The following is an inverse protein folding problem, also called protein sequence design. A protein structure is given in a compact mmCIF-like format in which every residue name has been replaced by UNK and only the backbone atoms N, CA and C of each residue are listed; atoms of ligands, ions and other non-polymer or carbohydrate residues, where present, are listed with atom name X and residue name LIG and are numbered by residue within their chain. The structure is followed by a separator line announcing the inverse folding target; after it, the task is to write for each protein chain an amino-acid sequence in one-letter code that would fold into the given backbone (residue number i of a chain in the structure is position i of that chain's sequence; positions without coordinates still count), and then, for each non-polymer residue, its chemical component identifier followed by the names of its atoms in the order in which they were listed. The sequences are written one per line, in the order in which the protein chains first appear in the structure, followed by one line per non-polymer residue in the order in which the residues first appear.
data_IF_814310816207
#
_entry.id   IF_814310816207
#
_cell.length_a   1.000
_cell.length_b   1.000
_cell.length_c   1.000
_cell.angle_alpha   90.00
_cell.angle_beta   90.00
_cell.angle_gamma   90.00
#
_symmetry.space_group_name_H-M   'P 1'
#
loop_
_entity.id
_entity.type
_entity.pdbx_description
1 polymer ?
#
# COMPACT_ATOMS: atom_id res chain seq x y z
N UNK A 1 -118.05 -70.13 -21.84
CA UNK A 1 -117.49 -69.87 -23.38
C UNK A 1 -115.81 -68.91 -22.09
N UNK A 2 -114.96 -68.95 -22.27
CA UNK A 2 -113.69 -68.33 -21.87
C UNK A 2 -113.60 -66.49 -22.61
N UNK A 3 -113.43 -65.87 -22.00
CA UNK A 3 -112.45 -64.48 -22.69
C UNK A 3 -111.50 -64.22 -21.50
N UNK A 4 -110.12 -63.89 -22.41
CA UNK A 4 -109.16 -63.80 -21.65
C UNK A 4 -108.95 -62.37 -21.51
N UNK A 5 -108.76 -62.00 -20.17
CA UNK A 5 -108.39 -60.85 -20.21
C UNK A 5 -106.92 -60.48 -20.70
N UNK A 6 -106.37 -59.51 -21.82
CA UNK A 6 -104.77 -59.18 -21.88
C UNK A 6 -104.29 -58.24 -20.78
N UNK A 7 -103.46 -58.36 -20.02
CA UNK A 7 -102.67 -57.88 -18.87
C UNK A 7 -101.58 -56.63 -19.91
N UNK A 8 -102.56 -55.14 -19.71
CA UNK A 8 -101.16 -54.23 -20.52
C UNK A 8 -100.28 -53.76 -19.12
N UNK A 9 -99.31 -54.11 -19.75
CA UNK A 9 -97.61 -53.92 -18.78
C UNK A 9 -97.73 -52.47 -19.62
N UNK A 10 -98.34 -50.94 -18.72
CA UNK A 10 -97.20 -49.91 -18.92
C UNK A 10 -95.95 -50.05 -18.32
N UNK A 11 -94.86 -49.88 -19.48
CA UNK A 11 -93.61 -49.19 -19.06
C UNK A 11 -93.73 -48.25 -19.23
N UNK A 12 -93.38 -47.84 -17.79
CA UNK A 12 -93.21 -46.40 -16.78
C UNK A 12 -91.43 -46.00 -17.43
N UNK A 13 -91.01 -45.30 -18.51
CA UNK A 13 -89.75 -45.28 -18.64
C UNK A 13 -89.46 -43.89 -17.46
N UNK A 14 -89.86 -43.44 -16.46
CA UNK A 14 -89.41 -42.59 -15.67
C UNK A 14 -89.79 -43.26 -14.43
N UNK A 15 -88.82 -44.80 -13.86
CA UNK A 15 -88.98 -45.32 -12.46
C UNK A 15 -87.71 -44.54 -12.00
N UNK A 16 -87.89 -44.17 -10.39
CA UNK A 16 -86.81 -43.79 -9.50
C UNK A 16 -85.92 -44.28 -9.72
N UNK A 17 -85.62 -45.19 -9.97
CA UNK A 17 -84.38 -46.17 -10.51
C UNK A 17 -83.47 -45.86 -11.28
N UNK A 18 -84.19 -45.61 -12.28
CA UNK A 18 -83.40 -44.83 -13.62
C UNK A 18 -83.37 -43.67 -13.59
N UNK A 19 -83.51 -42.50 -12.97
CA UNK A 19 -83.07 -41.56 -12.50
C UNK A 19 -81.97 -41.76 -11.66
N UNK A 20 -82.17 -42.37 -10.72
CA UNK A 20 -80.94 -42.58 -9.66
C UNK A 20 -79.39 -43.13 -10.29
N UNK A 21 -79.83 -44.25 -11.48
CA UNK A 21 -78.91 -44.78 -12.29
C UNK A 21 -77.82 -43.65 -13.11
N UNK A 22 -78.88 -42.75 -13.70
CA UNK A 22 -78.72 -41.23 -14.67
C UNK A 22 -77.85 -40.30 -13.76
N UNK A 23 -78.59 -39.80 -13.36
CA UNK A 23 -77.87 -39.07 -11.83
C UNK A 23 -76.50 -39.35 -11.58
N UNK A 24 -76.32 -40.66 -10.75
CA UNK A 24 -75.29 -41.34 -10.41
C UNK A 24 -74.10 -41.20 -11.53
N UNK A 25 -74.53 -41.79 -12.70
CA UNK A 25 -73.71 -41.42 -14.38
C UNK A 25 -73.29 -40.27 -14.51
N UNK A 26 -74.39 -39.34 -14.08
CA UNK A 26 -73.87 -37.64 -14.66
C UNK A 26 -73.22 -37.44 -13.59
N UNK A 27 -73.30 -37.67 -12.77
CA UNK A 27 -72.20 -36.84 -11.23
C UNK A 27 -70.68 -37.75 -11.35
N UNK A 28 -70.87 -39.13 -12.07
CA UNK A 28 -69.50 -39.78 -12.21
C UNK A 28 -68.66 -38.94 -13.65
N UNK A 29 -69.60 -38.48 -14.40
CA UNK A 29 -68.77 -37.88 -15.70
C UNK A 29 -68.51 -37.02 -15.39
N UNK A 30 -69.49 -35.96 -14.76
CA UNK A 30 -68.82 -34.42 -14.28
C UNK A 30 -67.58 -34.77 -13.16
N UNK A 31 -67.46 -35.88 -12.47
CA UNK A 31 -66.29 -35.69 -11.66
C UNK A 31 -65.17 -36.49 -12.56
N UNK A 32 -65.36 -37.07 -13.09
CA UNK A 32 -64.07 -37.22 -14.64
C UNK A 32 -63.64 -35.69 -14.97
N UNK A 33 -64.66 -35.45 -15.64
CA UNK A 33 -64.57 -34.25 -16.07
C UNK A 33 -63.98 -33.01 -15.25
N UNK A 34 -64.18 -32.87 -14.21
CA UNK A 34 -63.30 -31.92 -13.19
C UNK A 34 -61.98 -32.83 -13.37
N UNK A 35 -61.53 -34.05 -12.89
CA UNK A 35 -60.38 -34.37 -12.38
C UNK A 35 -59.53 -34.46 -13.83
N UNK A 36 -59.99 -34.28 -14.67
CA UNK A 36 -59.46 -33.91 -16.34
C UNK A 36 -59.20 -32.68 -16.68
N UNK A 37 -60.32 -31.88 -16.08
CA UNK A 37 -60.07 -30.46 -16.29
C UNK A 37 -58.72 -29.89 -15.50
N UNK A 38 -58.53 -30.40 -13.98
CA UNK A 38 -57.92 -29.76 -12.94
C UNK A 38 -56.66 -30.64 -13.37
N UNK A 39 -56.51 -32.00 -14.61
CA UNK A 39 -55.75 -32.64 -14.89
C UNK A 39 -54.77 -31.62 -15.94
N UNK A 40 -55.02 -30.62 -16.77
CA UNK A 40 -54.68 -29.12 -17.46
C UNK A 40 -53.32 -29.68 -17.29
N UNK A 41 -52.71 -30.75 -17.91
CA UNK A 41 -50.91 -30.25 -18.58
C UNK A 41 -50.50 -28.61 -18.56
N UNK A 42 -49.89 -28.65 -17.69
CA UNK A 42 -49.13 -27.25 -18.03
C UNK A 42 -48.80 -27.19 -19.58
N UNK A 43 -49.27 -25.65 -20.00
CA UNK A 43 -49.84 -25.71 -21.67
C UNK A 43 -47.73 -25.64 -22.20
N UNK A 44 -47.32 -26.37 -23.33
CA UNK A 44 -46.54 -26.33 -23.61
C UNK A 44 -45.15 -25.04 -23.69
N UNK A 45 -46.00 -23.91 -23.97
CA UNK A 45 -45.20 -23.07 -23.83
C UNK A 45 -44.87 -22.69 -21.95
N UNK A 46 -45.74 -22.84 -20.77
CA UNK A 46 -45.53 -22.52 -19.86
C UNK A 46 -44.32 -23.81 -19.60
N UNK A 47 -44.31 -25.05 -19.75
CA UNK A 47 -43.39 -25.97 -19.66
C UNK A 47 -41.80 -25.67 -19.88
N UNK A 48 -41.74 -24.94 -21.59
CA UNK A 48 -40.81 -24.36 -22.22
C UNK A 48 -40.04 -23.31 -21.41
N UNK A 49 -41.20 -22.69 -20.64
CA UNK A 49 -40.84 -21.07 -19.69
C UNK A 49 -40.03 -21.33 -18.69
N UNK A 50 -40.30 -22.86 -17.59
CA UNK A 50 -39.74 -23.13 -16.71
C UNK A 50 -38.50 -23.97 -16.93
N UNK A 51 -38.27 -24.78 -17.98
CA UNK A 51 -37.16 -25.13 -18.68
C UNK A 51 -36.39 -24.43 -18.84
N UNK A 52 -36.71 -23.14 -19.36
CA UNK A 52 -35.88 -22.06 -19.47
C UNK A 52 -35.36 -21.06 -18.33
N UNK A 53 -36.40 -20.73 -16.90
CA UNK A 53 -36.08 -20.33 -15.63
C UNK A 53 -34.81 -21.42 -15.35
N UNK A 54 -35.18 -22.81 -15.01
CA UNK A 54 -34.36 -23.77 -14.60
C UNK A 54 -33.18 -23.66 -15.11
N UNK A 55 -32.87 -23.86 -16.19
CA UNK A 55 -31.99 -23.56 -17.00
C UNK A 55 -30.50 -22.07 -16.79
N UNK A 56 -31.41 -21.00 -16.43
CA UNK A 56 -31.02 -19.90 -16.00
C UNK A 56 -30.71 -19.73 -14.42
N UNK A 57 -31.25 -20.24 -13.50
CA UNK A 57 -31.02 -20.54 -12.24
C UNK A 57 -29.52 -21.60 -12.20
N UNK A 58 -29.46 -23.15 -13.24
CA UNK A 58 -28.30 -24.20 -13.15
C UNK A 58 -27.04 -23.09 -13.31
N UNK A 59 -27.23 -22.13 -14.67
CA UNK A 59 -25.99 -21.36 -14.63
C UNK A 59 -25.58 -20.52 -14.02
N UNK A 60 -26.66 -20.10 -12.87
CA UNK A 60 -26.54 -19.19 -11.88
C UNK A 60 -25.75 -19.42 -10.59
N UNK A 61 -26.10 -21.25 -10.16
CA UNK A 61 -25.65 -21.64 -9.35
C UNK A 61 -24.15 -22.07 -9.73
N UNK A 62 -23.84 -22.13 -10.93
CA UNK A 62 -22.83 -22.58 -11.52
C UNK A 62 -21.56 -21.78 -11.25
N UNK A 63 -22.05 -20.83 -11.89
CA UNK A 63 -20.88 -18.96 -11.24
C UNK A 63 -21.20 -18.43 -9.86
N UNK A 64 -21.95 -18.88 -9.08
CA UNK A 64 -21.88 -18.89 -7.38
C UNK A 64 -21.12 -19.65 -6.51
N UNK A 65 -21.17 -20.46 -7.58
CA UNK A 65 -20.13 -21.86 -6.67
C UNK A 65 -18.77 -21.72 -7.45
N UNK A 66 -18.19 -21.08 -8.52
CA UNK A 66 -17.52 -20.79 -8.54
C UNK A 66 -16.67 -19.60 -7.82
N UNK A 67 -17.57 -18.71 -7.76
CA UNK A 67 -17.17 -17.72 -7.13
C UNK A 67 -17.01 -17.74 -5.50
N UNK A 68 -17.90 -18.93 -4.97
CA UNK A 68 -17.30 -19.51 -4.05
C UNK A 68 -16.13 -20.11 -3.35
N UNK A 69 -15.74 -20.87 -4.44
CA UNK A 69 -14.65 -21.40 -4.55
C UNK A 69 -13.40 -20.79 -4.66
N UNK A 70 -13.73 -19.31 -5.12
CA UNK A 70 -12.38 -18.09 -5.79
C UNK A 70 -12.49 -17.24 -4.49
N UNK A 71 -13.32 -17.11 -3.16
CA UNK A 71 -13.41 -16.33 -2.42
C UNK A 71 -12.75 -17.40 -1.11
N UNK A 72 -13.09 -18.64 -0.98
CA UNK A 72 -12.61 -19.15 -0.22
C UNK A 72 -11.09 -19.70 -0.10
N UNK A 73 -10.61 -19.71 -1.71
CA UNK A 73 -9.29 -19.44 -2.02
C UNK A 73 -8.29 -18.27 -1.29
N UNK A 74 -9.14 -17.02 -1.25
CA UNK A 74 -8.41 -15.96 -0.98
C UNK A 74 -8.56 -15.93 0.57
N UNK A 75 -9.83 -16.71 1.22
CA UNK A 75 -9.60 -16.63 2.59
C UNK A 75 -8.19 -16.75 3.34
N UNK A 76 -8.07 -18.50 2.68
CA UNK A 76 -7.44 -19.52 2.89
C UNK A 76 -5.39 -18.49 2.86
N UNK A 77 -5.64 -17.73 1.56
CA UNK A 77 -4.06 -16.98 1.41
C UNK A 77 -4.01 -16.32 2.50
N UNK A 78 -5.45 -15.53 2.49
CA UNK A 78 -4.86 -14.14 3.93
C UNK A 78 -4.80 -14.96 4.67
N UNK A 79 -5.65 -16.22 5.34
CA UNK A 79 -5.12 -16.79 6.98
C UNK A 79 -3.91 -16.96 6.97
N UNK A 80 -3.19 -17.92 6.03
CA UNK A 80 -1.43 -17.96 6.15
C UNK A 80 -0.58 -16.56 6.08
N UNK A 81 -1.27 -15.66 5.47
CA UNK A 81 -0.71 -14.35 5.44
C UNK A 81 -0.38 -13.73 7.18
N UNK A 82 -1.30 -13.81 7.65
CA UNK A 82 -1.74 -13.91 8.74
C UNK A 82 -1.20 -14.20 10.05
N UNK A 83 -1.24 -15.55 9.97
CA UNK A 83 -0.21 -16.61 10.42
C UNK A 83 1.02 -16.18 10.30
N UNK A 84 1.61 -16.32 9.22
CA UNK A 84 3.27 -15.47 8.80
C UNK A 84 3.18 -14.58 9.64
N UNK A 85 2.41 -13.49 9.51
CA UNK A 85 2.58 -12.22 10.30
C UNK A 85 2.87 -12.25 11.80
N UNK A 86 1.73 -12.88 11.75
CA UNK A 86 1.89 -13.31 13.86
C UNK A 86 3.02 -13.90 14.02
N UNK A 87 3.77 -15.06 13.29
CA UNK A 87 5.30 -15.18 13.47
C UNK A 87 6.19 -14.27 13.86
N UNK A 88 5.99 -13.43 12.77
CA UNK A 88 7.07 -12.41 12.69
C UNK A 88 6.93 -11.42 13.56
N UNK A 89 5.51 -10.85 14.24
CA UNK A 89 5.57 -9.88 15.09
C UNK A 89 6.14 -10.66 16.47
N UNK A 90 5.73 -12.15 16.67
CA UNK A 90 6.39 -12.60 18.11
C UNK A 90 8.30 -12.56 18.13
N UNK A 91 8.60 -13.15 16.84
CA UNK A 91 9.96 -13.10 16.50
C UNK A 91 10.16 -11.21 17.17
N UNK A 92 10.28 -10.37 16.27
CA UNK A 92 10.41 -8.98 17.17
C UNK A 92 9.97 -8.78 18.01
N UNK A 93 9.26 -8.96 18.78
CA UNK A 93 8.72 -9.18 20.05
C UNK A 93 9.52 -9.32 20.99
N UNK A 94 10.32 -10.58 20.71
CA UNK A 94 11.48 -11.25 20.88
C UNK A 94 12.84 -10.33 20.73
N UNK A 95 13.27 -9.93 19.98
CA UNK A 95 14.00 -9.06 19.67
C UNK A 95 14.36 -7.40 20.06
N UNK A 96 13.02 -6.94 20.56
CA UNK A 96 12.30 -5.39 21.44
C UNK A 96 12.76 -5.92 22.34
N UNK A 97 12.30 -6.88 23.07
CA UNK A 97 12.75 -7.45 24.43
C UNK A 97 14.55 -7.80 25.01
N UNK A 98 14.89 -8.10 23.91
CA UNK A 98 16.63 -8.19 24.20
C UNK A 98 16.83 -6.53 23.90
N UNK A 99 16.56 -5.99 22.82
CA UNK A 99 17.24 -4.54 22.39
C UNK A 99 16.87 -3.38 24.12
N UNK A 100 15.88 -3.99 24.19
CA UNK A 100 15.63 -2.84 25.72
C UNK A 100 16.10 -3.16 27.11
N UNK A 101 16.83 -4.81 27.03
CA UNK A 101 17.85 -5.53 28.05
C UNK A 101 19.15 -4.46 27.72
N UNK A 102 19.54 -4.46 26.55
CA UNK A 102 21.01 -3.84 25.77
C UNK A 102 20.77 -2.46 26.20
N UNK A 103 19.26 -1.58 26.00
CA UNK A 103 19.56 -0.22 26.12
C UNK A 103 19.67 0.01 27.84
N UNK A 104 18.87 -0.64 28.75
CA UNK A 104 19.28 -0.57 30.07
C UNK A 104 20.53 -0.41 30.49
N UNK A 105 21.25 -1.36 30.17
CA UNK A 105 22.77 -1.67 30.45
C UNK A 105 23.80 -0.14 29.36
N UNK A 106 23.58 -0.06 28.57
CA UNK A 106 23.83 1.34 27.94
C UNK A 106 23.86 2.26 28.74
N UNK A 107 22.36 2.35 29.21
CA UNK A 107 22.21 3.55 30.10
C UNK A 107 22.60 3.75 31.09
N UNK A 108 23.29 2.34 32.13
CA UNK A 108 23.91 2.37 33.07
C UNK A 108 25.37 2.90 32.72
N UNK A 109 25.67 2.65 31.73
CA UNK A 109 26.83 2.72 31.32
C UNK A 109 27.15 4.33 31.14
N UNK A 110 25.81 5.01 30.22
CA UNK A 110 25.99 6.60 30.15
C UNK A 110 25.96 7.22 31.41
N UNK A 111 25.16 7.20 32.41
CA UNK A 111 25.33 7.27 33.85
C UNK A 111 26.47 7.65 34.42
N UNK A 112 27.30 6.37 34.08
CA UNK A 112 28.69 6.40 34.64
C UNK A 112 29.82 7.24 33.80
N UNK A 113 29.02 7.37 32.81
CA UNK A 113 30.25 8.17 31.87
C UNK A 113 30.04 9.90 32.05
N UNK A 114 28.72 10.02 32.33
CA UNK A 114 27.88 11.41 32.35
C UNK A 114 28.78 12.06 34.02
N UNK A 115 28.75 11.05 35.20
CA UNK A 115 29.32 11.13 36.35
C UNK A 115 30.73 11.56 35.72
N UNK A 116 32.03 10.70 35.09
CA UNK A 116 33.48 11.02 35.18
C UNK A 116 33.16 12.65 33.49
N UNK A 117 32.20 12.39 33.12
CA UNK A 117 32.29 14.19 32.30
C UNK A 117 32.10 15.17 33.50
N UNK A 118 31.04 15.02 33.90
CA UNK A 118 30.82 16.56 35.11
C UNK A 118 31.74 16.28 35.93
N UNK A 119 32.95 15.45 36.00
CA UNK A 119 33.99 15.27 37.11
C UNK A 119 35.36 15.90 36.60
N UNK A 120 35.51 15.86 35.13
CA UNK A 120 36.08 16.50 33.94
C UNK A 120 35.88 17.82 33.76
N UNK A 121 34.50 18.17 33.54
CA UNK A 121 34.23 19.71 32.84
C UNK A 121 34.42 20.45 34.08
N UNK A 122 34.72 20.97 35.22
CA UNK A 122 34.84 21.20 36.17
C UNK A 122 36.25 21.69 35.49
N UNK A 123 36.79 21.73 34.44
CA UNK A 123 38.27 22.21 34.14
C UNK A 123 38.01 22.74 32.91
N UNK A 124 37.32 23.05 32.39
CA UNK A 124 37.37 23.76 30.57
C UNK A 124 35.90 24.56 30.65
N UNK A 125 36.14 25.94 30.75
CA UNK A 125 35.57 26.36 30.04
C UNK A 125 35.02 26.77 28.76
N UNK A 126 33.49 26.94 28.44
CA UNK A 126 32.99 27.19 26.64
C UNK A 126 33.57 27.35 25.87
N UNK A 127 33.23 27.07 24.82
CA UNK A 127 32.96 27.94 23.58
C UNK A 127 31.79 27.00 22.84
N UNK A 128 30.76 28.09 22.49
CA UNK A 128 29.62 28.14 21.32
C UNK A 128 28.24 27.45 21.81
N UNK A 129 27.51 28.81 22.51
CA UNK A 129 26.22 28.69 22.17
C UNK A 129 25.78 28.55 21.41
N UNK A 130 24.83 27.73 21.21
CA UNK A 130 23.62 27.84 19.66
C UNK A 130 22.59 28.06 20.05
N UNK A 131 22.05 29.34 20.10
CA UNK A 131 20.52 29.79 20.20
C UNK A 131 19.23 29.21 19.74
N UNK A 132 18.81 28.70 20.15
CA UNK A 132 17.32 27.48 19.28
C UNK A 132 16.39 27.45 20.53
N UNK A 133 15.22 28.01 20.06
CA UNK A 133 13.76 27.81 20.56
C UNK A 133 13.61 26.14 20.82
N UNK A 134 13.42 26.05 21.95
CA UNK A 134 13.20 24.11 22.30
C UNK A 134 13.85 23.32 22.66
N UNK A 135 14.15 22.74 24.32
CA UNK A 135 14.36 21.24 24.36
C UNK A 135 14.53 20.33 23.46
N UNK A 136 14.17 19.96 22.35
CA UNK A 136 13.77 19.07 21.53
C UNK A 136 14.65 18.47 20.88
N UNK A 137 16.08 18.99 21.05
CA UNK A 137 17.52 18.36 20.88
C UNK A 137 17.87 16.82 20.89
N UNK A 138 16.91 15.93 21.52
CA UNK A 138 17.24 14.66 21.68
C UNK A 138 16.53 13.21 21.85
N UNK A 139 15.09 13.85 21.18
CA UNK A 139 14.02 12.67 20.51
C UNK A 139 14.24 12.41 19.17
N UNK A 140 14.95 12.39 18.39
CA UNK A 140 15.40 11.86 17.40
C UNK A 140 15.89 10.55 17.15
N UNK A 141 17.09 10.36 18.30
CA UNK A 141 18.04 9.58 18.10
C UNK A 141 18.91 9.75 16.79
N UNK A 142 18.79 10.34 15.91
CA UNK A 142 19.25 10.41 14.65
C UNK A 142 20.40 11.22 14.54
N UNK A 143 21.61 10.34 14.61
CA UNK A 143 22.95 10.86 14.45
C UNK A 143 23.25 11.06 13.04
N UNK A 144 24.07 12.36 12.69
CA UNK A 144 24.42 12.37 10.91
C UNK A 144 26.14 11.46 11.24
N UNK A 145 26.25 10.23 11.04
CA UNK A 145 27.52 9.61 10.85
C UNK A 145 28.21 9.24 9.61
N UNK A 146 29.45 9.22 9.48
CA UNK A 146 29.96 8.62 8.65
C UNK A 146 31.38 9.45 7.87
N UNK A 147 32.06 8.55 7.20
CA UNK A 147 33.11 8.75 5.96
C UNK A 147 32.66 9.83 4.48
N UNK A 148 31.56 9.22 4.35
CA UNK A 148 31.21 9.71 3.34
C UNK A 148 29.56 9.14 3.06
N UNK A 149 28.93 10.51 2.74
CA UNK A 149 27.84 10.96 3.33
C UNK A 149 27.08 11.41 2.38
N UNK A 150 25.64 10.32 1.69
CA UNK A 150 24.94 11.05 0.53
C UNK A 150 23.18 11.49 1.37
N UNK A 151 22.97 12.50 0.74
CA UNK A 151 21.79 13.30 1.54
C UNK A 151 21.16 13.13 0.16
N UNK A 152 19.63 12.31 0.50
CA UNK A 152 18.84 12.28 -0.98
C UNK A 152 17.79 12.84 -0.25
N UNK A 153 17.10 13.65 -0.89
CA UNK A 153 15.75 14.08 -0.90
C UNK A 153 14.92 14.19 -2.20
N UNK A 154 13.80 14.01 -1.97
CA UNK A 154 12.82 13.24 -2.91
C UNK A 154 12.29 14.71 -3.37
N UNK A 155 12.15 15.15 -4.59
CA UNK A 155 11.40 16.61 -5.48
C UNK A 155 10.36 15.95 -5.58
N UNK A 156 9.87 14.85 -5.73
CA UNK A 156 8.31 14.57 -6.32
C UNK A 156 6.88 15.47 -6.30
N UNK A 157 6.32 15.15 -7.01
CA UNK A 157 5.28 16.02 -7.05
C UNK A 157 4.67 16.24 -5.29
N UNK A 158 4.51 14.87 -4.96
CA UNK A 158 3.79 14.27 -3.71
C UNK A 158 4.25 15.11 -2.28
N UNK A 159 5.54 15.87 -2.74
CA UNK A 159 6.55 16.31 -1.49
C UNK A 159 5.96 17.65 -1.23
N UNK A 160 4.95 18.46 -1.81
CA UNK A 160 4.03 19.60 -2.14
C UNK A 160 3.08 19.92 -0.56
N UNK A 161 2.41 18.84 -0.43
CA UNK A 161 1.14 18.85 0.48
C UNK A 161 0.82 17.41 1.09
N UNK A 162 0.29 17.23 2.39
CA UNK A 162 -0.12 16.13 2.80
C UNK A 162 -1.17 15.38 1.99
N UNK A 163 -1.94 15.90 2.08
CA UNK A 163 -3.44 15.62 0.95
C UNK A 163 -3.19 15.71 -0.20
N UNK A 164 -3.98 14.74 -1.01
CA UNK A 164 -3.93 14.24 -2.74
C UNK A 164 -4.37 15.29 -3.84
N UNK A 165 -5.50 15.84 -3.25
CA UNK A 165 -5.91 16.95 -3.52
C UNK A 165 -5.29 18.01 -3.82
N UNK A 166 -4.72 18.73 -2.60
CA UNK A 166 -3.95 19.68 -2.39
C UNK A 166 -2.56 19.31 -3.38
N UNK A 167 -1.86 18.16 -2.99
CA UNK A 167 -0.59 18.01 -4.42
C UNK A 167 -1.24 18.20 -5.76
N UNK A 168 -2.57 17.49 -5.71
CA UNK A 168 -2.87 18.13 -7.58
C UNK A 168 -3.25 19.22 -7.63
N UNK A 169 -3.71 20.08 -6.59
CA UNK A 169 -4.06 21.88 -7.29
C UNK A 169 -2.58 22.48 -7.57
N UNK A 170 -1.41 22.21 -6.05
CA UNK A 170 -0.17 22.54 -5.63
C UNK A 170 0.63 22.19 -7.10
N UNK A 171 0.39 21.16 -7.72
CA UNK A 171 1.15 20.76 -9.26
C UNK A 171 0.95 22.10 -10.55
N UNK A 172 -0.11 22.52 -10.50
CA UNK A 172 -0.73 22.93 -11.39
C UNK A 172 -0.45 24.71 -11.38
N UNK A 173 0.29 24.92 -9.97
CA UNK A 173 0.87 26.54 -9.35
C UNK A 173 2.24 26.57 -10.53
N UNK A 174 3.15 27.64 -9.74
CA UNK A 174 3.99 28.06 -10.47
C UNK A 174 5.01 27.66 -9.71
N UNK A 175 5.99 27.98 -10.35
CA UNK A 175 7.62 27.29 -9.40
C UNK A 175 7.52 28.43 -8.01
N UNK A 176 7.02 29.45 -8.20
CA UNK A 176 7.60 30.20 -6.73
C UNK A 176 6.85 30.11 -5.35
N UNK A 177 5.29 29.10 -6.16
CA UNK A 177 4.09 29.22 -5.03
C UNK A 177 4.54 27.80 -4.59
N UNK A 178 4.77 26.72 -5.56
CA UNK A 178 5.22 25.50 -5.19
C UNK A 178 7.02 25.48 -3.92
N UNK A 179 7.78 25.98 -4.21
CA UNK A 179 8.91 26.38 -3.10
C UNK A 179 8.52 27.11 -1.61
N UNK A 180 7.28 27.58 -1.79
CA UNK A 180 6.35 27.84 -0.48
C UNK A 180 5.49 26.99 0.37
N UNK A 181 5.30 25.68 -0.27
CA UNK A 181 4.45 24.73 -0.09
C UNK A 181 4.81 24.05 1.52
N UNK A 182 4.10 23.60 2.67
CA UNK A 182 4.55 23.70 4.06
C UNK A 182 5.39 22.41 4.18
N UNK A 183 4.64 21.55 3.69
CA UNK A 183 5.51 20.50 3.41
C UNK A 183 6.62 20.11 3.37
N UNK A 184 7.05 20.46 1.65
CA UNK A 184 8.16 21.12 0.62
C UNK A 184 9.39 21.76 1.48
N UNK A 185 8.60 23.22 2.20
CA UNK A 185 9.71 23.87 3.39
C UNK A 185 9.68 22.62 4.42
N UNK A 186 9.13 21.89 5.15
CA UNK A 186 9.77 20.71 6.02
C UNK A 186 10.91 20.05 5.59
N UNK A 187 10.56 19.39 4.30
CA UNK A 187 11.61 18.66 3.62
C UNK A 187 12.80 19.48 3.40
N UNK A 188 12.76 20.35 3.26
CA UNK A 188 13.91 21.68 3.02
C UNK A 188 14.25 21.73 4.62
N UNK A 189 14.00 22.25 5.55
CA UNK A 189 14.71 22.12 6.73
C UNK A 189 14.89 20.90 7.38
N UNK A 190 14.51 19.92 6.81
CA UNK A 190 15.25 17.92 7.33
C UNK A 190 16.70 18.21 6.54
N UNK A 191 16.36 19.12 5.44
CA UNK A 191 17.64 18.27 4.95
C UNK A 191 18.37 19.72 5.39
N UNK A 192 18.57 20.63 5.53
CA UNK A 192 19.17 21.85 6.43
C UNK A 192 19.58 21.27 7.42
N UNK A 193 18.51 20.72 8.80
CA UNK A 193 19.51 19.99 9.76
C UNK A 193 20.20 18.84 9.59
N UNK A 194 20.29 18.02 9.04
CA UNK A 194 21.36 16.84 8.77
C UNK A 194 22.73 17.35 8.25
N UNK A 195 22.32 18.41 7.51
CA UNK A 195 24.18 19.02 6.84
C UNK A 195 24.38 19.57 7.89
N UNK A 196 23.58 20.37 8.72
CA UNK A 196 23.88 21.15 9.90
C UNK A 196 24.94 20.45 11.08
N UNK A 197 24.79 19.20 10.78
CA UNK A 197 25.29 18.15 11.89
C UNK A 197 26.25 17.54 11.05
N UNK A 198 26.40 17.74 9.78
CA UNK A 198 27.98 16.79 9.31
C UNK A 198 28.92 17.03 9.80
N UNK A 199 29.73 15.57 10.16
CA UNK A 199 31.07 15.76 10.85
C UNK A 199 31.75 16.38 9.72
N UNK A 200 32.75 17.22 10.23
CA UNK A 200 33.99 18.35 9.47
C UNK A 200 35.04 17.04 8.93
N UNK A 201 34.98 16.10 9.16
CA UNK A 201 36.00 14.88 8.85
C UNK A 201 35.91 14.28 7.53
N UNK A 202 34.26 14.44 7.40
CA UNK A 202 33.41 13.91 6.36
C UNK A 202 33.43 14.44 5.03
N UNK A 203 33.08 13.62 4.33
CA UNK A 203 33.21 14.06 2.57
C UNK A 203 31.33 13.77 2.12
N UNK A 204 30.71 14.49 1.60
CA UNK A 204 29.57 14.54 1.48
C UNK A 204 28.98 14.90 0.18
N UNK A 205 28.09 14.33 -0.36
CA UNK A 205 27.13 15.20 -1.51
C UNK A 205 25.81 15.14 -1.36
N UNK A 206 24.84 15.80 -1.91
CA UNK A 206 23.19 15.66 -2.04
C UNK A 206 23.04 15.81 -3.35
N UNK A 207 22.03 14.67 -3.69
CA UNK A 207 21.16 14.71 -4.70
C UNK A 207 19.59 15.00 -4.26
N UNK A 208 18.50 15.16 -5.29
CA UNK A 208 17.86 15.78 -5.76
C UNK A 208 16.93 14.34 -6.74
N UNK A 209 15.84 13.61 -6.33
CA UNK A 209 15.62 12.82 -7.01
C UNK A 209 13.68 13.26 -7.05
N UNK A 210 13.28 13.10 -8.56
CA UNK A 210 12.07 12.98 -8.84
C UNK A 210 11.69 11.62 -9.75
N UNK A 211 11.75 12.02 -11.31
CA UNK A 211 11.26 10.54 -11.97
C UNK A 211 12.89 10.92 -12.61
N UNK A 212 13.89 11.35 -12.26
CA UNK A 212 15.23 11.35 -12.72
C UNK A 212 16.09 12.08 -11.62
N UNK A 213 17.31 11.35 -11.41
CA UNK A 213 18.32 12.59 -10.29
C UNK A 213 19.26 13.32 -10.58
N UNK A 214 19.03 14.59 -9.51
CA UNK A 214 20.12 15.42 -10.22
C UNK A 214 21.17 15.41 -8.87
N UNK A 215 22.38 15.53 -9.06
CA UNK A 215 23.23 16.29 -8.41
C UNK A 215 23.39 17.42 -8.40
N UNK A 216 23.98 17.79 -6.73
CA UNK A 216 23.85 19.30 -7.12
C UNK A 216 25.65 19.97 -6.23
N UNK A 217 26.22 18.70 -6.30
CA UNK A 217 27.80 19.04 -5.87
C UNK A 217 28.42 18.98 -7.35
N UNK A 218 29.37 19.96 -7.21
CA UNK A 218 30.42 20.15 -8.17
C UNK A 218 31.09 18.81 -8.40
N UNK A 219 31.55 18.46 -7.47
CA UNK A 219 32.51 17.33 -7.70
C UNK A 219 31.26 15.96 -6.76
N UNK A 220 31.82 14.39 -6.71
CA UNK A 220 31.13 13.92 -6.47
C UNK A 220 30.88 13.83 -4.98
N UNK A 221 32.17 14.15 -4.39
CA UNK A 221 32.53 14.46 -3.12
C UNK A 221 32.87 15.61 -2.78
N UNK A 222 32.30 16.14 -1.70
CA UNK A 222 32.50 17.59 -1.26
C UNK A 222 33.08 17.35 0.10
N UNK A 223 33.67 17.79 0.63
CA UNK A 223 34.94 18.39 2.50
C UNK A 223 33.54 18.68 3.09
N UNK A 224 32.91 17.89 4.23
CA UNK A 224 32.71 18.73 5.39
C UNK A 224 32.71 19.78 5.80
N UNK A 225 34.28 20.19 6.09
CA UNK A 225 35.05 21.06 6.43
C UNK A 225 34.71 22.05 6.04
N UNK A 226 34.47 22.45 4.05
CA UNK A 226 34.33 23.35 3.02
C UNK A 226 32.70 24.04 3.53
N UNK A 227 32.65 25.37 4.24
CA UNK A 227 31.98 26.21 4.63
C UNK A 227 31.09 26.68 3.23
N UNK A 228 31.85 26.82 1.78
CA UNK A 228 31.41 27.48 0.88
C UNK A 228 31.00 26.31 0.04
N UNK A 229 31.34 25.44 -0.14
CA UNK A 229 30.94 24.52 -0.45
C UNK A 229 29.80 23.67 0.02
N UNK A 230 29.34 23.69 1.30
CA UNK A 230 28.03 23.44 2.12
C UNK A 230 27.15 24.16 1.44
N UNK A 231 27.41 25.48 1.86
CA UNK A 231 26.54 26.67 1.12
C UNK A 231 25.99 26.54 -0.19
N UNK A 232 27.20 26.28 -1.28
CA UNK A 232 26.94 26.10 -2.84
C UNK A 232 26.09 25.33 -2.96
N UNK A 233 25.81 23.89 -2.73
CA UNK A 233 25.27 22.45 -2.98
C UNK A 233 24.45 22.75 -2.34
N UNK A 234 24.07 22.98 -0.79
CA UNK A 234 22.89 22.84 -0.53
C UNK A 234 22.03 24.31 -0.87
N UNK A 235 22.67 25.64 -0.99
CA UNK A 235 21.43 26.32 -1.72
C UNK A 235 20.70 25.94 -3.06
N UNK A 236 21.62 24.98 -4.12
CA UNK A 236 21.18 24.66 -4.93
C UNK A 236 20.42 23.48 -4.78
N UNK A 237 20.51 22.73 -3.41
CA UNK A 237 19.35 21.78 -3.50
C UNK A 237 18.19 22.31 -2.95
N UNK A 238 18.27 23.02 -2.49
CA UNK A 238 17.03 24.13 -1.66
C UNK A 238 15.97 24.59 -2.76
N UNK A 239 16.66 24.95 -3.85
CA UNK A 239 16.13 25.70 -4.97
C UNK A 239 15.34 24.94 -5.82
N UNK A 240 15.21 23.38 -5.93
CA UNK A 240 14.83 22.78 -6.62
C UNK A 240 13.00 22.40 -6.54
N UNK A 241 12.81 22.22 -7.17
CA UNK A 241 10.22 22.49 -7.38
C UNK A 241 10.36 21.62 -7.61
N UNK A 242 8.89 20.94 -6.45
CA UNK A 242 8.50 19.25 -6.64
C UNK A 242 7.98 19.36 -8.08
N UNK A 243 7.94 18.01 -8.60
CA UNK A 243 7.18 17.97 -9.85
C UNK A 243 7.66 16.61 -10.14
N UNK A 244 6.56 15.71 -10.96
CA UNK A 244 6.35 14.68 -11.89
C UNK A 244 6.16 13.28 -10.02
N UNK A 245 6.47 12.46 -10.78
CA UNK A 245 6.80 11.34 -9.94
C UNK A 245 7.70 10.62 -9.51
N UNK A 246 7.56 9.82 -7.92
CA UNK A 246 8.51 9.10 -7.71
C UNK A 246 9.34 8.16 -7.96
N UNK A 247 10.21 8.20 -8.23
CA UNK A 247 11.23 7.03 -8.69
C UNK A 247 12.49 6.50 -7.69
N UNK A 248 12.24 5.72 -6.65
CA UNK A 248 13.46 5.26 -5.73
C UNK A 248 14.32 4.99 -6.86
N UNK A 249 14.54 3.96 -7.47
CA UNK A 249 14.91 3.09 -8.29
C UNK A 249 16.41 3.91 -8.76
N UNK A 250 15.91 4.92 -9.24
CA UNK A 250 17.32 5.65 -9.97
C UNK A 250 17.98 6.23 -8.61
N UNK A 251 17.26 6.61 -7.95
CA UNK A 251 18.03 7.12 -6.42
C UNK A 251 18.69 6.35 -6.14
N UNK A 252 18.62 4.84 -5.54
CA UNK A 252 19.23 3.82 -4.98
C UNK A 252 20.46 3.50 -6.27
N UNK A 253 20.22 3.52 -6.96
CA UNK A 253 21.45 3.16 -8.48
C UNK A 253 22.46 3.92 -8.48
N UNK A 254 22.21 5.42 -8.79
CA UNK A 254 23.08 6.35 -8.60
C UNK A 254 23.73 6.48 -7.19
N UNK A 255 23.76 6.11 -6.19
CA UNK A 255 24.05 5.98 -4.89
C UNK A 255 24.96 4.54 -4.99
N UNK A 256 24.22 4.15 -5.63
CA UNK A 256 25.21 2.13 -5.77
C UNK A 256 26.65 2.43 -6.79
N UNK A 257 26.29 3.95 -8.16
CA UNK A 257 27.40 3.87 -9.29
C UNK A 257 28.18 5.31 -8.32
N UNK A 258 28.39 5.57 -6.97
CA UNK A 258 29.06 6.37 -6.74
C UNK A 258 30.03 5.73 -6.44
N UNK A 259 31.47 6.18 -7.18
CA UNK A 259 33.15 5.90 -6.17
C UNK A 259 33.93 7.06 -6.02
N UNK A 260 34.13 6.81 -4.75
CA UNK A 260 33.87 5.34 -3.39
C UNK A 260 32.66 5.49 -3.08
N UNK A 261 32.15 4.58 -3.09
CA UNK A 261 30.62 4.58 -2.61
C UNK A 261 30.36 4.79 -1.00
N UNK A 262 29.14 5.94 -0.75
CA UNK A 262 29.02 6.20 0.46
C UNK A 262 28.83 5.06 1.78
N UNK A 263 29.03 5.53 2.64
CA UNK A 263 29.20 4.23 3.95
C UNK A 263 27.99 4.97 4.34
N UNK A 264 26.96 5.92 4.56
CA UNK A 264 26.04 6.43 5.30
C UNK A 264 25.24 7.51 4.47
N UNK A 265 23.88 6.79 4.16
CA UNK A 265 22.89 7.60 3.18
C UNK A 265 21.33 8.06 4.22
N UNK A 266 20.98 9.47 3.89
CA UNK A 266 19.77 9.96 4.68
C UNK A 266 18.90 10.13 3.49
N UNK A 267 18.37 9.14 3.67
CA UNK A 267 16.86 9.64 2.52
C UNK A 267 15.38 10.79 2.98
N UNK A 268 15.34 11.74 2.43
CA UNK A 268 14.33 12.57 3.12
C UNK A 268 13.17 12.17 1.81
N UNK A 269 11.78 11.54 1.91
CA UNK A 269 10.75 11.22 1.40
C UNK A 269 9.21 11.15 2.14
N UNK A 270 8.69 10.97 1.26
CA UNK A 270 7.18 11.11 2.02
C UNK A 270 6.33 9.45 1.43
N UNK A 271 6.78 9.03 0.48
CA UNK A 271 6.01 7.77 0.09
C UNK A 271 6.48 6.72 -0.52
N UNK A 272 5.69 5.86 -1.42
CA UNK A 272 6.53 4.82 -2.12
C UNK A 272 7.11 5.17 -3.46
N UNK A 273 7.46 4.32 -4.52
CA UNK A 273 7.55 5.23 -5.20
C UNK A 273 6.40 4.84 -6.48
N UNK A 274 5.69 5.76 -7.05
CA UNK A 274 4.94 5.90 -8.15
C UNK A 274 5.58 5.84 -9.86
N UNK A 275 6.59 5.41 -9.88
CA UNK A 275 7.52 5.31 -10.91
C UNK A 275 8.56 4.51 -10.85
N UNK A 276 9.06 3.49 -12.13
CA UNK A 276 10.08 2.66 -11.68
C UNK A 276 10.11 1.47 -13.31
N UNK A 277 11.10 1.04 -13.02
CA UNK A 277 10.85 -0.61 -14.19
C UNK A 277 9.92 -1.67 -13.23
N UNK A 278 8.92 -2.33 -14.01
CA UNK A 278 8.10 -3.70 -13.31
C UNK A 278 9.31 -4.55 -12.94
N UNK A 279 9.19 -5.19 -11.94
CA UNK A 279 9.65 -6.23 -11.37
C UNK A 279 10.28 -7.65 -13.13
N UNK A 280 11.15 -8.19 -12.75
CA UNK A 280 11.47 -9.38 -13.47
C UNK A 280 10.12 -10.35 -13.66
N UNK A 281 10.02 -11.29 -14.28
CA UNK A 281 9.13 -12.25 -14.48
C UNK A 281 7.51 -11.85 -13.94
N UNK A 282 7.57 -11.06 -13.79
CA UNK A 282 5.94 -10.03 -13.64
C UNK A 282 5.11 -10.64 -15.26
N UNK A 283 3.71 -11.09 -14.81
CA UNK A 283 2.85 -11.85 -15.91
C UNK A 283 2.80 -10.16 -16.65
N UNK A 284 1.89 -10.27 -18.05
CA UNK A 284 1.75 -9.14 -18.92
C UNK A 284 0.31 -8.99 -18.00
N UNK A 285 -0.21 -9.68 -17.93
CA UNK A 285 -1.74 -9.36 -17.33
C UNK A 285 -1.37 -8.67 -15.42
N UNK A 286 -0.78 -8.80 -14.87
CA UNK A 286 -0.39 -8.23 -13.60
C UNK A 286 0.61 -6.90 -14.17
N UNK A 287 1.23 -6.74 -14.82
CA UNK A 287 1.68 -5.70 -15.77
C UNK A 287 0.25 -4.65 -16.45
N UNK A 288 -0.13 -4.99 -16.73
CA UNK A 288 -1.72 -4.12 -17.03
C UNK A 288 -2.41 -4.16 -15.83
N UNK A 289 -2.44 -4.92 -15.12
CA UNK A 289 -3.30 -4.42 -13.69
C UNK A 289 -2.60 -3.43 -13.14
N UNK A 290 -1.27 -3.40 -13.06
CA UNK A 290 -0.77 -2.63 -12.15
C UNK A 290 -0.23 -1.28 -13.05
N UNK A 291 -0.01 -0.84 -14.27
CA UNK A 291 0.74 -0.33 -14.93
C UNK A 291 -0.23 -0.07 -16.25
N UNK A 292 -1.02 0.62 -16.17
CA UNK A 292 -2.04 1.24 -17.38
C UNK A 292 -0.62 1.67 -18.16
N UNK A 293 -0.68 0.97 -19.62
CA UNK A 293 0.10 1.08 -20.96
C UNK A 293 1.40 1.68 -20.62
N UNK A 294 2.59 0.63 -20.10
CA UNK A 294 3.90 0.66 -20.75
C UNK A 294 4.68 0.03 -21.69
N UNK A 295 5.47 0.46 -22.39
CA UNK A 295 6.13 -0.66 -23.22
C UNK A 295 7.11 -1.43 -22.09
N UNK A 296 7.50 -2.64 -22.00
CA UNK A 296 8.40 -3.71 -21.35
C UNK A 296 9.81 -2.72 -20.43
N UNK A 297 10.31 -1.47 -22.10
CA UNK A 297 11.32 -0.86 -21.59
C UNK A 297 11.22 0.00 -21.04
N UNK A 298 10.51 0.94 -20.82
CA UNK A 298 10.07 2.32 -19.86
C UNK A 298 9.39 2.36 -18.96
N UNK A 299 9.89 3.49 -17.98
CA UNK A 299 9.56 3.46 -16.30
C UNK A 299 7.29 3.34 -16.87
N UNK A 300 7.12 2.37 -15.54
CA UNK A 300 5.64 2.98 -15.83
C UNK A 300 5.39 3.65 -14.37
N UNK A 301 4.24 4.74 -14.66
CA UNK A 301 3.34 5.04 -13.62
C UNK A 301 2.69 4.36 -12.90
N UNK A 302 2.40 4.25 -11.43
CA UNK A 302 1.54 3.63 -10.98
C UNK A 302 0.61 4.48 -9.55
N UNK A 303 -0.63 4.43 -9.16
CA UNK A 303 -0.89 5.05 -8.05
C UNK A 303 -1.85 3.99 -7.14
N UNK A 304 -1.53 2.70 -7.71
CA UNK A 304 -2.10 1.39 -7.02
C UNK A 304 -0.73 1.00 -5.65
N UNK A 305 -1.69 0.83 -4.72
CA UNK A 305 -0.71 0.92 -3.08
C UNK A 305 -0.12 -0.48 -3.50
N UNK A 306 -0.57 -1.79 -4.05
CA UNK A 306 -0.20 -2.67 -4.13
C UNK A 306 1.26 -2.38 -5.27
N UNK A 307 1.21 -2.10 -6.24
CA UNK A 307 2.11 -2.21 -7.38
C UNK A 307 3.09 -0.88 -6.77
N UNK A 308 2.99 -0.17 -6.53
CA UNK A 308 4.08 0.92 -5.92
C UNK A 308 4.65 0.20 -4.68
N UNK A 309 4.35 -1.10 -3.63
CA UNK A 309 5.40 -1.83 -2.99
C UNK A 309 6.20 -2.56 -4.07
N UNK A 310 5.46 -3.06 -4.76
CA UNK A 310 6.30 -4.01 -5.40
C UNK A 310 7.15 -3.12 -6.51
N UNK A 311 7.22 -1.87 -6.81
CA UNK A 311 8.58 -1.30 -7.32
C UNK A 311 9.44 -1.15 -6.00
N UNK A 312 8.69 -0.80 -4.37
CA UNK A 312 9.30 -0.51 -3.69
C UNK A 312 10.51 -1.66 -3.33
N UNK A 313 9.45 -3.35 -3.35
CA UNK A 313 10.92 -4.45 -3.00
C UNK A 313 11.96 -4.46 -4.43
N UNK A 314 11.22 -4.34 -5.48
CA UNK A 314 12.58 -4.00 -5.95
C UNK A 314 13.46 -3.54 -6.39
N UNK A 315 13.67 -2.07 -6.05
CA UNK A 315 14.48 -1.13 -5.72
C UNK A 315 15.27 -1.13 -4.33
N UNK A 316 14.24 -1.85 -3.02
CA UNK A 316 15.19 -2.12 -2.09
C UNK A 316 16.38 -3.23 -2.71
N UNK A 317 15.66 -4.51 -3.04
CA UNK A 317 15.96 -5.85 -2.93
C UNK A 317 17.20 -5.47 -3.70
N UNK A 318 17.14 -4.73 -4.83
CA UNK A 318 18.47 -4.80 -6.35
C UNK A 318 19.91 -3.66 -5.24
N UNK A 319 19.03 -2.71 -4.13
CA UNK A 319 19.85 -1.73 -3.28
C UNK A 319 20.68 -2.62 -2.20
N UNK A 320 20.08 -3.57 -1.41
CA UNK A 320 20.56 -4.68 -0.41
C UNK A 320 21.88 -5.55 -1.05
N UNK A 321 21.26 -6.25 -2.13
CA UNK A 321 22.01 -7.14 -2.52
C UNK A 321 23.15 -6.94 -3.15
N UNK A 322 23.73 -5.40 -3.48
CA UNK A 322 24.95 -5.10 -4.26
C UNK A 322 25.75 -4.52 -2.46
N UNK A 323 25.71 -3.82 -1.76
CA UNK A 323 26.01 -3.45 -0.59
C UNK A 323 25.44 -2.66 0.74
N UNK A 324 25.74 -2.60 1.84
CA UNK A 324 25.48 -2.87 3.20
C UNK A 324 25.69 -1.20 3.21
N UNK A 325 24.82 -0.25 3.04
CA UNK A 325 25.12 1.03 2.99
C UNK A 325 24.26 1.42 4.17
N UNK A 326 24.69 1.86 5.08
CA UNK A 326 23.81 2.37 5.77
C UNK A 326 22.84 3.12 5.62
N UNK A 327 21.40 3.10 5.78
CA UNK A 327 20.16 3.95 5.13
C UNK A 327 19.46 4.25 5.84
N UNK A 328 19.44 5.52 6.43
CA UNK A 328 18.49 6.37 7.43
C UNK A 328 17.11 7.40 6.41
N UNK A 329 16.08 6.66 7.09
CA UNK A 329 14.83 7.50 6.02
C UNK A 329 13.92 8.24 7.17
N UNK A 330 13.98 9.72 6.49
CA UNK A 330 12.99 10.59 7.06
C UNK A 330 12.08 10.65 6.26
N UNK A 331 10.37 10.23 7.24
CA UNK A 331 9.46 9.76 5.99
C UNK A 331 8.27 10.71 6.42
N UNK A 332 8.24 11.88 6.10
CA UNK A 332 6.98 12.87 5.88
C UNK A 332 5.91 12.62 5.39
N UNK A 333 4.73 12.84 5.98
CA UNK A 333 3.63 12.33 5.90
C UNK A 333 2.58 12.35 4.40
N UNK A 334 2.29 11.43 4.05
CA UNK A 334 1.48 11.19 2.82
C UNK A 334 -0.18 10.74 2.46
N UNK A 335 -1.03 11.29 2.56
CA UNK A 335 -2.07 10.57 2.98
C UNK A 335 -2.19 9.44 1.56
N UNK A 336 -2.97 8.19 1.92
CA UNK A 336 -3.32 6.83 0.80
C UNK A 336 -2.38 6.48 0.62
N UNK A 337 -1.10 6.67 1.57
CA UNK A 337 -0.01 5.39 1.26
C UNK A 337 0.44 4.90 2.84
N UNK A 338 -0.36 4.21 2.96
CA UNK A 338 -0.36 3.48 4.28
C UNK A 338 0.77 2.60 4.54
N UNK A 339 1.09 1.97 3.53
CA UNK A 339 2.47 0.78 3.30
C UNK A 339 3.64 1.53 3.52
N UNK A 340 3.51 3.19 2.93
CA UNK A 340 5.19 3.57 3.28
C UNK A 340 5.78 3.14 3.98
N UNK A 341 5.46 3.89 5.62
CA UNK A 341 5.95 3.63 7.01
C UNK A 341 6.76 1.94 7.42
N UNK A 342 6.08 0.84 7.04
CA UNK A 342 6.48 -0.63 7.00
C UNK A 342 7.40 -0.42 6.51
N UNK A 343 7.42 -0.15 4.91
CA UNK A 343 8.24 -0.61 3.72
C UNK A 343 9.51 0.06 4.34
N UNK A 344 9.68 1.73 4.47
CA UNK A 344 11.13 2.50 4.75
C UNK A 344 10.87 2.08 6.54
N UNK A 345 10.83 1.33 7.22
CA UNK A 345 11.33 0.99 8.38
C UNK A 345 11.83 -0.40 8.06
N UNK A 346 11.62 -1.52 6.86
CA UNK A 346 12.38 -2.53 6.87
C UNK A 346 13.31 -2.05 5.86
N UNK A 347 13.77 -1.31 5.15
CA UNK A 347 14.73 -0.34 4.65
C UNK A 347 16.00 -0.24 5.27
N UNK A 348 15.37 0.50 6.37
CA UNK A 348 16.55 1.06 7.51
C UNK A 348 16.60 0.03 8.15
N UNK A 349 16.37 -0.69 8.81
CA UNK A 349 16.36 -2.09 9.77
C UNK A 349 17.62 -3.10 8.97
N UNK A 350 17.00 -3.22 8.03
CA UNK A 350 18.20 -4.54 6.86
C UNK A 350 19.30 -3.51 6.23
N UNK A 351 19.26 -2.16 6.64
CA UNK A 351 20.24 -1.46 6.07
C UNK A 351 21.26 -1.10 7.53
N UNK A 352 20.78 -1.28 8.48
CA UNK A 352 20.98 -1.08 9.97
C UNK A 352 21.37 0.83 10.26
N UNK A 353 20.38 1.09 9.15
CA UNK A 353 19.88 2.34 9.45
C UNK A 353 18.98 3.04 10.57
N UNK A 354 18.20 4.28 10.53
CA UNK A 354 16.86 4.55 11.09
C UNK A 354 15.54 4.93 10.22
N UNK A 355 14.57 5.01 10.52
CA UNK A 355 13.33 5.58 9.92
C UNK A 355 12.85 6.37 11.38
N UNK A 356 12.74 7.92 10.52
CA UNK A 356 12.29 8.83 11.38
C UNK A 356 10.75 9.47 10.90
N UNK A 357 9.33 9.22 11.24
CA UNK A 357 8.58 10.00 10.98
C UNK A 357 8.59 11.46 11.21
N UNK A 358 8.95 12.70 11.81
CA UNK A 358 8.55 13.47 11.96
C UNK A 358 7.13 14.12 12.63
N UNK A 359 7.05 15.18 13.68
CA UNK A 359 5.88 15.73 13.94
C UNK A 359 6.04 17.06 13.13
N UNK A 360 4.89 17.23 12.74
CA UNK A 360 4.89 18.58 11.87
C UNK A 360 5.59 20.21 12.11
N UNK A 361 6.30 20.23 13.39
CA UNK A 361 6.96 21.21 13.80
C UNK A 361 8.62 20.62 14.02
N UNK A 362 8.84 19.82 13.46
CA UNK A 362 10.20 19.04 13.26
C UNK A 362 10.86 19.67 12.04
N UNK A 363 12.14 20.11 11.81
CA UNK A 363 12.91 20.53 12.61
C UNK A 363 13.09 21.46 13.25
#
# INVERSE_FOLDING_TARGET
MAGKKKKDTNFNPLSLSFLDIMSCGLGAVILIFLILKHGEAKSPEEVVRINKDISANETKIEQLEEEIVTKQTKINNSLSSLKNIQNQIKAIEKVIVDENKRKNLSEGENKAIESLILTLNNEKQDVVQVEGEGERKYLTGLKVEGNRIAFILDSSASMLDESIVDIVKGSLMGDQIKQNYEKWLRAKKSLKWLVARLPASSEFTIITFNEKVVSHSNKRWMSGSDVSAIQTTLGSALNEVPKGGTNLEVALEEVQQMKPMPDSVYLITDGLPTKGMPPKGVTLDRVKKCFRVGSKNNPITTISSECRVELFEKAKNNYLATNKIKTSTILLPLEGDPHAAVQYWSLAVLSGGMLISPSKDWP
#
